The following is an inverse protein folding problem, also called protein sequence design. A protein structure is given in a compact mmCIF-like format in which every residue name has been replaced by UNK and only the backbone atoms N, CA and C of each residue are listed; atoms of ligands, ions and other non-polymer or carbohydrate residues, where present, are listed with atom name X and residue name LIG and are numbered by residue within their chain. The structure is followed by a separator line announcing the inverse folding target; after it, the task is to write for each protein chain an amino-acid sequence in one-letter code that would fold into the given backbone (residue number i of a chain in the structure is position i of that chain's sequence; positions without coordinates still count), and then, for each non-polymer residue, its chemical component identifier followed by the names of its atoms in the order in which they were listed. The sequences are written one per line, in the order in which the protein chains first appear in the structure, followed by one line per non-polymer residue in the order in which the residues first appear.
data_IF_477543492062
#
_entry.id   IF_477543492062
#
_cell.length_a   1.000
_cell.length_b   1.000
_cell.length_c   1.000
_cell.angle_alpha   90.00
_cell.angle_beta   90.00
_cell.angle_gamma   90.00
#
_symmetry.space_group_name_H-M   'P 1'
#
loop_
_entity.id
_entity.type
_entity.pdbx_description
1 polymer ?
#
# COMPACT_ATOMS: atom_id res chain seq x y z
N UNK A 1 65.24 -16.65 22.28
CA UNK A 1 63.46 -16.83 22.44
C UNK A 1 62.96 -15.52 22.00
N UNK A 2 63.13 -16.01 20.34
CA UNK A 2 62.22 -15.39 19.38
C UNK A 2 61.58 -16.64 18.25
N UNK A 3 60.45 -17.03 18.42
CA UNK A 3 60.30 -18.51 17.69
C UNK A 3 58.87 -18.84 17.68
N UNK A 4 58.42 -18.43 18.50
CA UNK A 4 56.72 -19.02 18.96
C UNK A 4 55.19 -18.53 18.62
N UNK A 5 55.92 -16.85 17.77
CA UNK A 5 54.39 -15.62 18.15
C UNK A 5 54.25 -15.72 16.47
N UNK A 6 54.44 -16.88 15.31
CA UNK A 6 54.05 -16.76 14.18
C UNK A 6 53.31 -18.19 13.57
N UNK A 7 52.38 -18.95 14.62
CA UNK A 7 51.03 -20.27 13.91
C UNK A 7 50.17 -19.37 15.13
N UNK A 8 49.44 -18.65 14.92
CA UNK A 8 48.06 -18.54 15.51
C UNK A 8 47.32 -17.49 13.56
N UNK A 9 48.11 -17.27 12.97
CA UNK A 9 47.54 -17.35 11.43
C UNK A 9 46.97 -18.43 10.76
N UNK A 10 45.68 -19.20 11.57
CA UNK A 10 45.14 -20.04 10.84
C UNK A 10 43.67 -19.14 11.38
N UNK A 11 43.05 -17.85 10.81
CA UNK A 11 41.33 -17.54 11.27
C UNK A 11 40.54 -18.43 10.46
N UNK A 12 40.10 -19.87 11.21
CA UNK A 12 39.18 -20.61 10.41
C UNK A 12 37.82 -19.75 10.02
N UNK A 13 37.95 -19.17 9.15
CA UNK A 13 36.53 -18.46 8.10
C UNK A 13 35.90 -19.81 8.00
N UNK A 14 34.83 -19.83 8.99
CA UNK A 14 33.98 -21.00 8.92
C UNK A 14 33.22 -21.28 10.03
N UNK A 15 32.77 -20.05 9.72
CA UNK A 15 30.69 -20.06 10.72
C UNK A 15 30.09 -18.85 10.29
N UNK A 16 30.20 -18.77 8.44
CA UNK A 16 29.24 -17.64 7.96
C UNK A 16 27.86 -18.69 7.26
N UNK A 17 27.87 -19.54 8.38
CA UNK A 17 25.97 -20.60 7.76
C UNK A 17 25.37 -20.66 9.41
N UNK A 18 25.79 -20.65 10.01
CA UNK A 18 24.48 -20.04 11.71
C UNK A 18 23.62 -19.46 11.88
N UNK A 19 23.04 -18.83 10.11
CA UNK A 19 22.21 -17.70 9.92
C UNK A 19 21.03 -18.37 9.58
N UNK A 20 20.39 -19.50 9.16
CA UNK A 20 19.16 -20.02 9.00
C UNK A 20 18.55 -20.68 9.95
N UNK A 21 17.99 -19.95 11.04
CA UNK A 21 17.41 -19.63 11.77
C UNK A 21 15.82 -20.91 11.35
N UNK A 22 15.98 -21.98 11.45
CA UNK A 22 15.43 -23.00 10.62
C UNK A 22 13.91 -22.63 11.56
N UNK A 23 12.65 -21.83 10.65
CA UNK A 23 11.36 -21.41 11.28
C UNK A 23 10.90 -23.04 11.62
N UNK A 24 10.31 -23.38 12.90
CA UNK A 24 9.51 -24.81 12.87
C UNK A 24 8.33 -24.63 11.65
N UNK A 25 8.05 -26.11 11.60
CA UNK A 25 6.92 -26.18 10.56
C UNK A 25 5.92 -26.06 11.33
N UNK A 26 5.83 -25.88 12.35
CA UNK A 26 4.62 -25.74 13.19
C UNK A 26 3.82 -24.05 13.40
N UNK A 27 5.45 -23.31 12.72
CA UNK A 27 4.78 -21.89 12.58
C UNK A 27 3.58 -21.75 11.07
N UNK A 28 4.80 -22.63 9.95
CA UNK A 28 3.34 -23.02 8.44
C UNK A 28 2.15 -22.70 8.92
N UNK A 29 1.28 -23.52 10.02
CA UNK A 29 0.03 -23.59 10.24
C UNK A 29 -0.96 -22.20 10.61
N UNK A 30 0.04 -20.99 10.34
CA UNK A 30 -0.69 -19.67 9.97
C UNK A 30 -0.93 -19.15 11.78
N UNK A 31 -1.85 -17.83 11.40
CA UNK A 31 -1.84 -16.45 12.67
C UNK A 31 -2.58 -17.46 13.58
N UNK A 32 -3.45 -18.03 13.21
CA UNK A 32 -4.28 -18.87 14.26
C UNK A 32 -2.85 -19.73 15.30
N UNK A 33 -2.13 -20.07 14.65
CA UNK A 33 -1.09 -21.13 15.25
C UNK A 33 -0.25 -20.09 16.63
N UNK A 34 0.40 -19.06 15.33
CA UNK A 34 1.30 -18.27 16.05
C UNK A 34 1.04 -17.08 16.81
N UNK A 35 -0.07 -16.69 16.93
CA UNK A 35 -0.70 -15.35 17.77
C UNK A 35 -1.93 -16.49 18.61
N UNK A 36 -1.43 -18.08 18.97
CA UNK A 36 -2.90 -18.30 19.80
C UNK A 36 -1.95 -17.59 21.38
N UNK A 37 -0.71 -17.85 21.71
CA UNK A 37 0.22 -17.22 22.65
C UNK A 37 1.55 -16.33 22.62
N UNK A 38 1.52 -15.67 23.44
CA UNK A 38 2.88 -14.85 23.13
C UNK A 38 4.40 -14.99 22.98
N UNK A 39 4.31 -16.71 23.54
CA UNK A 39 5.82 -17.60 23.25
C UNK A 39 5.91 -17.76 22.08
N UNK A 40 4.71 -18.43 22.04
CA UNK A 40 4.55 -19.10 20.19
C UNK A 40 4.74 -17.79 19.42
N UNK A 41 4.49 -16.84 19.50
CA UNK A 41 4.50 -15.59 18.56
C UNK A 41 6.26 -15.08 18.55
N UNK A 42 6.62 -15.47 19.90
CA UNK A 42 8.34 -14.77 19.66
C UNK A 42 8.93 -15.93 19.20
N UNK A 43 8.58 -17.58 19.45
CA UNK A 43 9.28 -18.41 18.68
C UNK A 43 9.24 -18.68 16.99
N UNK A 44 7.96 -17.99 16.37
CA UNK A 44 7.72 -17.78 14.86
C UNK A 44 8.21 -16.42 14.77
N UNK A 45 8.83 -15.69 15.55
CA UNK A 45 9.25 -14.54 15.12
C UNK A 45 7.93 -13.62 14.41
N UNK A 46 7.22 -13.55 15.33
CA UNK A 46 5.69 -13.16 14.80
C UNK A 46 5.18 -12.15 15.96
N UNK A 47 6.26 -11.36 17.15
CA UNK A 47 5.78 -10.97 18.27
C UNK A 47 5.04 -9.70 17.96
N UNK A 48 5.97 -8.84 16.84
CA UNK A 48 4.72 -7.53 16.50
C UNK A 48 3.79 -7.74 15.92
N UNK A 49 3.31 -8.73 14.83
CA UNK A 49 2.27 -9.07 14.46
C UNK A 49 0.79 -9.97 15.13
N UNK A 50 0.88 -10.45 16.51
CA UNK A 50 0.29 -10.59 17.15
C UNK A 50 0.36 -9.70 18.29
N UNK A 51 1.04 -9.09 18.58
CA UNK A 51 0.87 -7.60 19.73
C UNK A 51 0.16 -6.56 19.10
N UNK A 52 0.12 -6.20 17.70
CA UNK A 52 -0.96 -5.87 17.04
C UNK A 52 -1.97 -6.04 16.58
N UNK A 53 -1.97 -7.43 16.61
CA UNK A 53 -3.65 -7.90 16.55
C UNK A 53 -4.41 -7.74 18.17
N UNK A 54 -3.66 -8.61 19.07
CA UNK A 54 -3.88 -8.21 20.40
C UNK A 54 -4.51 -6.69 20.88
N UNK A 55 -3.38 -5.80 20.96
CA UNK A 55 -3.15 -4.99 21.24
C UNK A 55 -3.98 -3.63 20.09
N UNK A 56 -4.80 -4.41 19.52
CA UNK A 56 -5.73 -3.81 18.55
C UNK A 56 -7.12 -4.17 19.08
N UNK A 57 -6.84 -3.03 20.16
CA UNK A 57 -8.11 -2.97 21.11
C UNK A 57 -9.04 -2.43 20.44
N UNK A 58 -10.24 -3.28 20.27
CA UNK A 58 -11.84 -2.63 20.17
C UNK A 58 -12.31 -1.44 19.99
N UNK A 59 -12.88 -1.16 18.29
CA UNK A 59 -13.73 -0.64 18.46
C UNK A 59 -14.35 -1.65 17.25
N UNK A 60 -14.72 -2.60 18.12
CA UNK A 60 -15.45 -3.65 16.86
C UNK A 60 -16.98 -3.83 17.95
N UNK A 61 -17.52 -3.30 18.80
CA UNK A 61 -18.57 -3.19 19.60
C UNK A 61 -19.67 -2.06 19.57
N UNK A 62 -19.15 -1.11 18.28
CA UNK A 62 -19.89 -0.06 17.97
C UNK A 62 -20.48 0.29 17.28
N UNK A 63 -20.57 -0.54 15.96
CA UNK A 63 -20.70 -0.15 14.46
C UNK A 63 -21.52 -1.40 13.85
N UNK A 64 -23.25 -1.78 14.61
CA UNK A 64 -23.91 -1.98 13.50
C UNK A 64 -23.86 -0.52 12.88
N UNK A 65 -23.09 -0.17 11.67
CA UNK A 65 -23.38 0.20 10.60
C UNK A 65 -22.16 0.77 9.57
N UNK A 66 -21.96 0.20 8.51
CA UNK A 66 -21.36 0.32 7.07
C UNK A 66 -19.60 0.49 7.95
N UNK A 67 -19.11 -0.36 7.04
CA UNK A 67 -17.39 -1.04 6.76
C UNK A 67 -16.89 0.37 6.47
N UNK A 68 -15.76 1.49 6.85
CA UNK A 68 -15.30 2.33 6.32
C UNK A 68 -13.51 1.61 6.76
N UNK A 69 -12.75 1.48 6.25
CA UNK A 69 -11.54 1.25 6.09
C UNK A 69 -10.82 2.58 6.52
N UNK A 70 -9.90 2.21 7.51
CA UNK A 70 -9.44 4.10 8.06
C UNK A 70 -8.77 5.27 7.08
N UNK A 71 -9.98 6.33 7.25
CA UNK A 71 -10.05 7.35 6.34
C UNK A 71 -8.95 7.81 5.67
N UNK A 72 -8.80 7.36 4.10
CA UNK A 72 -7.50 7.90 3.40
C UNK A 72 -6.92 9.40 3.87
N UNK A 73 -5.91 8.84 4.27
CA UNK A 73 -5.52 10.78 4.61
C UNK A 73 -5.34 12.10 3.19
N UNK A 74 -6.04 12.58 4.07
CA UNK A 74 -6.61 14.18 3.77
C UNK A 74 -6.21 14.64 1.97
N UNK A 75 -5.00 14.42 1.71
CA UNK A 75 -4.64 14.54 0.23
C UNK A 75 -4.97 13.05 -0.89
N UNK A 76 -4.90 11.97 -0.30
CA UNK A 76 -5.51 10.98 -0.97
C UNK A 76 -6.88 11.47 -1.29
N UNK A 77 -7.41 11.53 0.15
CA UNK A 77 -9.23 11.58 -0.26
C UNK A 77 -9.36 12.92 -1.19
N UNK A 78 -8.54 14.10 -1.18
CA UNK A 78 -8.82 14.96 -2.07
C UNK A 78 -8.28 14.83 -3.64
N UNK A 79 -7.57 13.60 -3.59
CA UNK A 79 -7.11 13.13 -5.17
C UNK A 79 -8.46 12.06 -5.86
N UNK A 80 -8.82 11.72 -4.95
CA UNK A 80 -9.94 10.66 -5.44
C UNK A 80 -11.04 11.58 -5.62
N UNK A 81 -11.28 12.34 -4.75
CA UNK A 81 -12.41 13.39 -5.04
C UNK A 81 -12.39 14.07 -6.48
N UNK A 82 -11.02 14.75 -6.82
CA UNK A 82 -11.11 15.56 -7.88
C UNK A 82 -11.05 14.16 -9.11
N UNK A 83 -10.90 12.88 -9.15
CA UNK A 83 -10.90 11.85 -10.16
C UNK A 83 -11.84 11.40 -10.38
N UNK A 84 -12.78 11.07 -9.57
CA UNK A 84 -14.62 10.73 -9.29
C UNK A 84 -14.90 12.18 -10.26
N UNK A 85 -14.55 13.20 -9.98
CA UNK A 85 -15.68 14.78 -10.20
C UNK A 85 -14.69 14.39 -12.31
N UNK A 86 -13.74 13.69 -12.22
CA UNK A 86 -13.31 13.96 -13.90
C UNK A 86 -13.77 13.00 -14.43
N UNK A 87 -14.45 11.55 -13.98
CA UNK A 87 -15.41 10.67 -14.73
C UNK A 87 -16.19 11.03 -14.63
N UNK A 88 -16.83 11.91 -13.66
CA UNK A 88 -18.42 12.28 -13.97
C UNK A 88 -18.98 13.39 -15.33
N UNK A 89 -18.22 13.98 -15.06
CA UNK A 89 -17.82 15.10 -16.03
C UNK A 89 -17.90 14.84 -17.47
N UNK A 90 -16.24 13.54 -17.59
CA UNK A 90 -16.23 13.18 -18.76
C UNK A 90 -16.99 12.23 -19.64
N UNK A 91 -17.80 11.36 -18.94
CA UNK A 91 -19.35 10.49 -19.07
C UNK A 91 -18.29 9.12 -19.25
N UNK A 92 -19.21 8.26 -19.96
CA UNK A 92 -19.04 6.69 -20.70
C UNK A 92 -18.13 6.60 -21.84
N UNK A 93 -17.18 6.21 -21.45
CA UNK A 93 -16.39 5.82 -22.69
C UNK A 93 -15.88 7.24 -23.66
N UNK A 94 -15.06 7.87 -22.71
CA UNK A 94 -14.92 9.36 -22.39
C UNK A 94 -13.41 9.43 -24.00
N UNK A 95 -13.49 10.42 -25.27
CA UNK A 95 -12.58 10.66 -25.87
C UNK A 95 -11.36 11.43 -25.24
N UNK A 96 -10.77 11.75 -25.22
CA UNK A 96 -9.52 13.02 -25.03
C UNK A 96 -9.76 13.88 -25.22
N UNK A 97 -10.74 14.80 -26.07
CA UNK A 97 -12.08 15.79 -26.14
C UNK A 97 -12.44 15.76 -24.89
N UNK A 98 -13.17 15.19 -24.64
CA UNK A 98 -14.11 14.86 -23.43
C UNK A 98 -12.94 15.03 -21.68
N UNK A 99 -12.23 14.31 -22.04
CA UNK A 99 -11.63 14.36 -20.54
C UNK A 99 -10.92 15.74 -20.82
N UNK A 100 -10.14 16.39 -21.74
CA UNK A 100 -9.67 17.57 -21.71
C UNK A 100 -10.60 18.77 -21.19
N UNK A 101 -12.00 18.94 -22.15
CA UNK A 101 -13.09 19.68 -20.88
C UNK A 101 -13.48 19.02 -19.93
N UNK A 102 -13.39 17.77 -19.37
CA UNK A 102 -13.29 17.75 -17.89
C UNK A 102 -12.58 18.27 -16.98
N UNK A 103 -10.97 18.12 -17.42
CA UNK A 103 -10.27 18.55 -16.60
C UNK A 103 -10.02 20.04 -16.77
N UNK A 104 -10.36 20.68 -17.87
CA UNK A 104 -10.75 22.10 -17.49
C UNK A 104 -11.50 22.62 -16.93
N UNK A 105 -13.02 22.17 -17.23
CA UNK A 105 -13.85 22.31 -15.86
C UNK A 105 -13.92 22.37 -14.37
N UNK A 106 -13.13 21.13 -14.34
CA UNK A 106 -12.80 20.75 -12.84
C UNK A 106 -11.72 21.72 -12.39
N UNK A 107 -10.70 22.29 -12.77
CA UNK A 107 -9.12 23.31 -12.54
C UNK A 107 -9.89 25.05 -12.41
N UNK A 108 -11.46 25.08 -13.33
CA UNK A 108 -11.98 26.31 -13.14
C UNK A 108 -13.11 26.35 -11.56
N UNK A 109 -13.58 25.44 -11.27
CA UNK A 109 -14.41 25.70 -10.36
C UNK A 109 -13.60 26.04 -8.70
N UNK A 110 -12.12 26.04 -9.35
CA UNK A 110 -11.79 26.20 -8.04
C UNK A 110 -10.83 27.81 -8.03
N UNK A 111 -11.02 28.53 -6.47
CA UNK A 111 -10.55 29.68 -6.48
C UNK A 111 -9.36 29.98 -6.68
N UNK A 112 -8.83 30.99 -7.55
CA UNK A 112 -7.34 31.47 -7.88
C UNK A 112 -6.90 31.61 -6.19
N UNK A 113 -5.70 31.44 -6.16
CA UNK A 113 -4.48 30.45 -7.07
C UNK A 113 -4.64 29.06 -7.41
N UNK A 114 -5.50 28.21 -6.58
CA UNK A 114 -5.44 26.86 -7.04
C UNK A 114 -6.23 26.50 -8.28
N UNK A 115 -6.82 26.90 -8.86
CA UNK A 115 -7.02 27.04 -10.58
C UNK A 115 -6.17 26.84 -11.46
N UNK A 116 -4.84 27.58 -10.99
CA UNK A 116 -3.85 27.89 -11.76
C UNK A 116 -2.80 26.56 -11.64
N UNK A 117 -2.44 26.09 -10.07
CA UNK A 117 -2.09 24.61 -9.51
C UNK A 117 -2.42 24.00 -10.18
N UNK A 118 -3.90 23.81 -9.83
CA UNK A 118 -4.56 22.74 -10.33
C UNK A 118 -4.34 22.51 -12.32
N UNK A 119 -4.13 23.37 -13.19
CA UNK A 119 -4.05 23.28 -14.67
C UNK A 119 -2.15 22.98 -14.60
N UNK A 120 -1.58 23.13 -13.70
CA UNK A 120 -0.02 22.50 -14.23
C UNK A 120 -0.06 21.50 -13.57
N UNK A 121 -0.69 20.71 -12.05
CA UNK A 121 -0.20 19.48 -12.08
C UNK A 121 -1.28 18.40 -12.83
N UNK A 122 -2.28 18.74 -13.34
CA UNK A 122 -3.03 18.35 -14.63
C UNK A 122 -2.63 17.98 -16.18
N UNK A 123 -1.45 19.24 -16.39
CA UNK A 123 -1.26 19.15 -17.27
C UNK A 123 0.01 18.37 -17.26
N UNK A 124 0.69 17.82 -16.29
CA UNK A 124 1.96 17.02 -16.19
C UNK A 124 1.28 15.18 -15.95
N UNK A 125 -0.20 15.27 -15.71
CA UNK A 125 -0.48 14.09 -15.25
C UNK A 125 -1.55 13.86 -16.74
N UNK A 126 -1.79 14.65 -17.22
CA UNK A 126 -2.26 14.55 -18.49
C UNK A 126 -2.84 13.02 -19.32
N UNK A 127 -1.99 12.38 -19.44
CA UNK A 127 -2.02 11.55 -20.62
C UNK A 127 -2.01 10.18 -19.65
N UNK A 128 -1.57 10.00 -18.18
CA UNK A 128 -2.27 9.12 -17.76
C UNK A 128 -3.46 9.18 -16.89
N UNK A 129 -3.97 10.38 -16.83
CA UNK A 129 -5.41 10.32 -16.36
C UNK A 129 -6.52 10.21 -17.65
N UNK A 130 -5.84 10.73 -18.89
CA UNK A 130 -6.48 10.38 -20.51
C UNK A 130 -6.68 8.41 -20.51
N UNK A 131 -5.29 7.46 -20.01
CA UNK A 131 -5.63 6.53 -20.02
C UNK A 131 -6.31 5.86 -18.85
N UNK A 132 -5.89 5.92 -18.16
CA UNK A 132 -7.13 5.75 -16.49
C UNK A 132 -8.49 5.77 -17.00
N UNK A 133 -8.97 7.23 -17.55
CA UNK A 133 -10.30 7.79 -17.90
C UNK A 133 -11.13 6.80 -18.67
N UNK A 134 -10.17 6.53 -19.62
CA UNK A 134 -10.71 5.89 -20.60
C UNK A 134 -10.88 4.15 -20.64
N UNK A 135 -9.66 3.75 -19.62
CA UNK A 135 -9.79 2.50 -18.87
C UNK A 135 -10.49 1.86 -18.19
N UNK A 136 -11.44 3.15 -17.40
CA UNK A 136 -12.90 2.85 -16.51
C UNK A 136 -11.90 2.94 -14.96
N UNK A 137 -10.52 3.10 -14.91
CA UNK A 137 -9.55 2.64 -13.38
C UNK A 137 -10.55 3.67 -12.39
N UNK A 138 -10.65 2.34 -11.11
CA UNK A 138 -10.61 3.08 -10.11
C UNK A 138 -10.10 4.20 -9.51
N UNK A 139 -10.99 5.35 -8.93
CA UNK A 139 -10.66 6.50 -8.98
C UNK A 139 -9.38 6.44 -7.44
N UNK A 140 -9.28 5.97 -6.76
CA UNK A 140 -8.43 5.58 -5.75
C UNK A 140 -7.30 4.75 -6.40
N UNK A 141 -7.33 4.04 -7.28
CA UNK A 141 -6.56 3.59 -7.91
C UNK A 141 -5.31 4.69 -8.56
N UNK A 142 -6.08 5.30 -9.41
CA UNK A 142 -5.36 6.72 -10.13
C UNK A 142 -4.19 6.86 -9.39
N UNK A 143 -5.11 7.03 -8.35
CA UNK A 143 -4.93 8.26 -6.85
C UNK A 143 -2.93 7.56 -6.37
N UNK A 144 -3.25 6.17 -6.30
CA UNK A 144 -2.10 5.04 -5.81
C UNK A 144 -0.73 5.03 -7.29
N UNK A 145 -1.44 5.54 -8.41
CA UNK A 145 -1.00 5.49 -9.39
C UNK A 145 0.06 7.01 -9.87
N UNK A 146 -0.76 7.88 -9.44
CA UNK A 146 -0.20 8.63 -9.05
C UNK A 146 0.59 9.46 -8.17
N UNK A 147 1.12 8.58 -7.15
CA UNK A 147 1.65 8.15 -5.68
C UNK A 147 1.05 9.38 -4.61
N UNK A 148 -0.07 9.47 -4.54
CA UNK A 148 -1.10 10.70 -3.61
C UNK A 148 -1.50 9.80 -3.02
N UNK A 149 -1.94 9.01 -2.70
CA UNK A 149 -2.57 7.43 -2.40
C UNK A 149 -1.95 6.52 -1.83
N UNK A 150 -1.35 6.10 -0.46
CA UNK A 150 -0.87 4.63 -0.27
C UNK A 150 -1.55 3.67 -0.91
N UNK A 151 -0.67 2.77 -1.68
CA UNK A 151 -1.55 1.34 -2.03
C UNK A 151 -1.60 0.35 -0.65
N UNK A 152 -3.16 0.07 -0.38
CA UNK A 152 -3.68 -0.11 1.37
C UNK A 152 -2.86 -1.81 1.31
N UNK A 153 -1.76 -2.02 2.12
CA UNK A 153 -0.77 -2.85 1.78
C UNK A 153 -1.57 -4.09 3.15
N UNK A 154 -3.21 -3.62 3.42
CA UNK A 154 -3.57 -4.66 4.12
C UNK A 154 -5.03 -5.13 3.60
N UNK A 155 -5.13 -4.73 2.35
CA UNK A 155 -5.77 -5.19 1.33
C UNK A 155 -4.92 -6.14 0.57
N UNK A 156 -4.79 -7.36 1.55
CA UNK A 156 -3.59 -8.39 0.24
C UNK A 156 -5.18 -8.58 -1.05
N UNK A 157 -4.78 -8.57 -2.22
CA UNK A 157 -5.41 -9.27 -3.24
C UNK A 157 -6.07 -10.43 -2.29
N UNK A 158 -7.76 -11.09 -2.82
CA UNK A 158 -8.02 -12.27 -1.54
C UNK A 158 -8.00 -12.99 -2.32
N UNK A 159 -7.77 -14.47 -1.84
CA UNK A 159 -7.36 -15.01 -2.45
C UNK A 159 -6.93 -15.93 -3.95
N UNK A 160 -8.20 -15.49 -4.41
CA UNK A 160 -8.94 -15.47 -5.78
C UNK A 160 -7.95 -14.45 -6.22
N UNK A 161 -7.94 -13.35 -6.37
CA UNK A 161 -6.83 -12.17 -7.07
C UNK A 161 -5.43 -12.54 -6.94
N UNK A 162 -4.71 -12.88 -6.21
CA UNK A 162 -3.90 -13.85 -5.87
C UNK A 162 -3.33 -15.03 -6.74
N UNK A 163 -4.46 -15.73 -7.20
CA UNK A 163 -3.90 -16.72 -8.07
C UNK A 163 -4.22 -16.10 -9.31
N UNK A 164 -4.81 -15.30 -9.67
CA UNK A 164 -4.63 -14.80 -10.91
C UNK A 164 -3.49 -13.88 -11.39
N UNK A 165 -2.86 -13.63 -10.59
CA UNK A 165 -1.73 -13.36 -11.20
C UNK A 165 -0.67 -13.74 -11.10
N UNK A 166 -0.23 -15.49 -10.73
CA UNK A 166 0.79 -16.28 -10.37
C UNK A 166 0.04 -17.86 -11.53
#
# INVERSE_FOLDING_TARGET
MASLFILSLNIAVGAALAGSHLVPETCLQGPEFWCKDMATAVECRREQYCWNLQNGSLLWETLLEEEEAPAPGKKCSMCIKIMQKLQELAGDDPDEEAINNAIRKTCKSLPKPLGWVCKTVMKKFRDKIIEALQNNEDPKEMCVDLKICRRDSRVLPGPAAYAAAH
#
